data_IF_080258001043
#
_entry.id   IF_080258001043
#
_cell.length_a   1.000
_cell.length_b   1.000
_cell.length_c   1.000
_cell.angle_alpha   90.00
_cell.angle_beta   90.00
_cell.angle_gamma   90.00
#
_symmetry.space_group_name_H-M   'P 1'
#
loop_
_entity.id
_entity.type
_entity.pdbx_description
1 polymer ?
#
# COMPACT_ATOMS: atom_id res chain seq x y z
N UNK A 1 -14.58 -2.53 34.41
CA UNK A 1 -15.11 -4.09 33.68
C UNK A 1 -15.88 -3.46 32.66
N UNK A 2 -15.58 -3.49 31.52
CA UNK A 2 -16.02 -2.98 29.96
C UNK A 2 -17.60 -4.43 30.17
N UNK A 3 -18.74 -4.04 30.09
CA UNK A 3 -19.90 -4.67 29.98
C UNK A 3 -19.69 -5.09 28.48
N UNK A 4 -19.35 -6.40 28.26
CA UNK A 4 -19.35 -7.08 26.97
C UNK A 4 -20.91 -7.66 26.16
N UNK A 5 -21.79 -7.05 26.88
CA UNK A 5 -23.31 -7.31 26.04
C UNK A 5 -23.57 -5.82 25.44
N UNK A 6 -22.84 -4.71 25.71
CA UNK A 6 -22.94 -3.19 24.76
C UNK A 6 -22.39 -3.58 23.43
N UNK A 7 -23.11 -3.39 22.38
CA UNK A 7 -23.25 -3.61 20.83
C UNK A 7 -22.09 -1.92 20.68
N UNK A 8 -22.14 -1.09 21.02
CA UNK A 8 -21.42 0.02 21.05
C UNK A 8 -20.40 -0.24 21.79
N UNK A 9 -20.29 -0.29 22.73
CA UNK A 9 -18.60 -1.08 23.69
C UNK A 9 -17.74 -2.08 23.04
N UNK A 10 -18.35 -2.83 22.08
CA UNK A 10 -17.84 -3.84 21.06
C UNK A 10 -16.94 -2.69 19.59
N UNK A 11 -17.63 -1.98 19.09
CA UNK A 11 -17.40 -1.22 18.04
C UNK A 11 -15.42 -0.09 18.53
N UNK A 12 -16.03 0.24 20.10
CA UNK A 12 -14.63 0.92 20.78
C UNK A 12 -13.36 0.21 20.51
N UNK A 13 -13.54 -0.97 20.67
CA UNK A 13 -12.44 -2.33 21.62
C UNK A 13 -11.27 -1.26 20.78
N UNK A 14 -10.14 -1.15 21.54
CA UNK A 14 -8.76 -0.63 21.01
C UNK A 14 -7.84 -1.49 20.13
N UNK A 15 -8.32 -2.82 19.65
CA UNK A 15 -7.58 -3.92 18.78
C UNK A 15 -8.88 -3.29 17.72
N UNK A 16 -9.88 -3.60 17.79
CA UNK A 16 -10.77 -2.95 16.58
C UNK A 16 -10.11 -1.96 15.95
N UNK A 17 -10.36 -0.71 16.88
CA UNK A 17 -10.00 0.37 16.50
C UNK A 17 -8.68 0.26 15.42
N UNK A 18 -7.44 -0.22 16.46
CA UNK A 18 -6.14 -0.41 15.82
C UNK A 18 -6.47 -0.45 14.26
N UNK A 19 -6.81 -2.34 14.07
CA UNK A 19 -7.20 -2.50 12.92
C UNK A 19 -8.01 -2.05 11.95
N UNK A 20 -8.92 -1.11 12.64
CA UNK A 20 -9.80 -0.49 11.68
C UNK A 20 -9.20 0.80 10.84
N UNK A 21 -8.40 1.52 11.66
CA UNK A 21 -7.89 2.38 11.58
C UNK A 21 -6.53 1.89 10.30
N UNK A 22 -5.46 1.39 10.24
CA UNK A 22 -4.56 0.31 9.32
C UNK A 22 -5.20 -0.17 8.06
N UNK A 23 -6.52 -0.65 8.42
CA UNK A 23 -7.09 -1.14 6.99
C UNK A 23 -7.85 0.07 6.62
N UNK A 24 -8.85 0.91 6.69
CA UNK A 24 -8.70 2.51 5.83
C UNK A 24 -7.52 2.90 5.40
N UNK A 25 -6.29 2.92 6.03
CA UNK A 25 -5.11 3.63 5.51
C UNK A 25 -4.85 3.03 4.41
N UNK A 26 -5.14 1.60 4.81
CA UNK A 26 -4.22 0.82 3.35
C UNK A 26 -4.71 0.48 2.41
N UNK A 27 -6.54 0.74 2.36
CA UNK A 27 -7.31 1.12 1.54
C UNK A 27 -7.48 2.21 0.37
N UNK A 28 -7.13 3.17 1.50
CA UNK A 28 -7.18 4.76 0.95
C UNK A 28 -5.94 4.57 -0.18
N UNK A 29 -5.06 4.08 0.34
CA UNK A 29 -3.53 3.83 -0.70
C UNK A 29 -3.98 2.60 -2.00
N UNK A 30 -4.53 1.45 -1.17
CA UNK A 30 -5.10 0.60 -2.45
C UNK A 30 -5.30 1.41 -3.35
N UNK A 31 -6.90 2.40 -3.17
CA UNK A 31 -7.49 2.73 -3.95
C UNK A 31 -6.51 3.99 -4.55
N UNK A 32 -5.76 4.91 -4.29
CA UNK A 32 -4.82 5.80 -4.73
C UNK A 32 -3.78 5.09 -6.12
N UNK A 33 -3.46 4.23 -5.36
CA UNK A 33 -2.20 3.66 -5.93
C UNK A 33 -3.13 3.04 -7.95
N UNK A 34 -3.97 1.91 -7.36
CA UNK A 34 -4.56 1.86 -8.39
C UNK A 34 -5.33 2.83 -9.51
N UNK A 35 -5.87 3.81 -8.82
CA UNK A 35 -6.05 5.47 -9.89
C UNK A 35 -4.75 5.40 -10.44
N UNK A 36 -3.74 5.70 -9.75
CA UNK A 36 -2.65 6.22 -10.21
C UNK A 36 -2.22 5.11 -11.76
N UNK A 37 -2.48 3.69 -11.27
CA UNK A 37 -1.87 3.19 -12.02
C UNK A 37 -3.08 3.28 -13.71
N UNK A 38 -4.04 2.75 -13.43
CA UNK A 38 -5.07 2.82 -14.16
C UNK A 38 -5.01 4.17 -14.96
N UNK A 39 -4.63 4.96 -14.77
CA UNK A 39 -4.51 6.40 -14.87
C UNK A 39 -3.71 6.14 -16.21
N UNK A 40 -2.44 5.80 -15.37
CA UNK A 40 -0.81 5.89 -15.97
C UNK A 40 -0.95 5.02 -17.25
N UNK A 41 -1.61 3.77 -17.05
CA UNK A 41 -2.04 2.75 -18.43
C UNK A 41 -3.01 3.23 -19.49
N UNK A 42 -3.65 4.20 -19.25
CA UNK A 42 -4.77 4.50 -20.17
C UNK A 42 -3.81 5.92 -20.59
N UNK A 43 -3.07 6.48 -20.33
CA UNK A 43 -2.35 7.98 -20.74
C UNK A 43 -1.44 7.39 -21.45
N UNK A 44 -0.46 6.18 -21.09
CA UNK A 44 1.39 6.34 -21.71
C UNK A 44 1.04 5.15 -22.35
N UNK A 45 0.14 3.94 -21.68
CA UNK A 45 0.13 2.72 -22.52
C UNK A 45 -0.79 2.19 -23.23
N UNK A 46 -0.73 1.00 -22.97
CA UNK A 46 -2.78 -0.14 -23.37
C UNK A 46 -2.69 -0.06 -21.81
N UNK A 47 -4.61 0.44 -22.09
CA UNK A 47 -5.27 -0.06 -21.04
C UNK A 47 -4.96 -1.85 -20.56
N UNK A 48 -4.80 -2.01 -19.61
CA UNK A 48 -5.11 -3.25 -18.94
C UNK A 48 -5.48 -3.44 -17.40
N UNK A 49 -5.94 -4.60 -17.41
CA UNK A 49 -6.96 -4.91 -16.12
C UNK A 49 -5.71 -5.65 -15.17
N UNK A 50 -5.69 -4.87 -13.86
CA UNK A 50 -4.35 -5.39 -13.12
C UNK A 50 -4.92 -5.36 -11.75
N UNK A 51 -4.48 -6.47 -11.36
CA UNK A 51 -4.90 -6.93 -10.01
C UNK A 51 -5.84 -7.60 -9.88
N UNK A 52 -6.37 -8.24 -9.08
CA UNK A 52 -7.53 -9.37 -8.60
C UNK A 52 -8.77 -9.06 -8.32
N UNK A 53 -8.63 -7.70 -7.94
CA UNK A 53 -10.29 -7.24 -7.69
C UNK A 53 -11.00 -6.65 -8.25
N UNK A 54 -12.13 -6.61 -8.80
CA UNK A 54 -13.34 -6.26 -9.56
C UNK A 54 -13.55 -4.38 -9.49
N UNK A 55 -13.22 -4.32 -7.94
CA UNK A 55 -13.59 -2.95 -7.02
C UNK A 55 -12.45 -2.52 -7.64
N UNK A 56 -12.24 -0.87 -7.33
CA UNK A 56 -11.11 0.13 -7.62
C UNK A 56 -9.95 -0.12 -6.68
N UNK A 57 -9.58 -0.97 -5.80
CA UNK A 57 -8.25 -0.97 -5.31
C UNK A 57 -7.56 -2.64 -5.34
N UNK A 58 -6.34 -1.92 -5.55
CA UNK A 58 -4.94 -2.83 -5.63
C UNK A 58 -4.35 -2.81 -4.10
N UNK A 59 -5.10 -4.07 -3.34
CA UNK A 59 -4.46 -4.05 -1.95
C UNK A 59 -2.99 -4.58 -2.26
N UNK A 60 -2.50 -4.76 -3.08
CA UNK A 60 -0.83 -4.81 -3.17
C UNK A 60 -0.32 -3.46 -2.86
N UNK A 61 -0.63 -2.61 -3.45
CA UNK A 61 -0.26 -1.24 -2.81
C UNK A 61 -0.45 -0.86 -1.19
N UNK A 62 -1.68 -0.91 -0.83
CA UNK A 62 -1.91 -0.94 0.27
C UNK A 62 -1.47 -1.27 1.54
N UNK A 63 -1.18 -2.49 1.11
CA UNK A 63 -0.27 -3.72 2.13
C UNK A 63 1.32 -3.15 2.08
N UNK A 64 1.65 -3.18 0.81
CA UNK A 64 3.14 -2.70 1.10
C UNK A 64 3.23 -1.70 1.63
N UNK A 65 2.62 -0.51 1.69
CA UNK A 65 3.05 0.77 2.44
C UNK A 65 2.74 0.94 3.74
N UNK A 66 2.05 -0.30 4.40
CA UNK A 66 1.53 -0.64 5.90
C UNK A 66 2.40 -1.36 5.79
N UNK A 67 3.54 -1.81 5.45
CA UNK A 67 4.68 -2.94 6.02
C UNK A 67 5.81 -1.75 5.80
N UNK A 68 5.85 -1.08 5.43
CA UNK A 68 6.60 0.45 5.14
C UNK A 68 7.03 0.88 6.02
N UNK A 69 5.18 1.43 6.66
CA UNK A 69 5.09 2.04 7.73
C UNK A 69 5.64 1.84 9.07
N UNK A 70 5.47 0.62 9.38
CA UNK A 70 5.97 -0.49 10.62
C UNK A 70 6.97 -0.76 10.68
N UNK A 71 8.03 -0.97 9.27
CA UNK A 71 9.26 -1.26 9.34
C UNK A 71 10.13 -0.21 9.31
N UNK A 72 9.81 1.31 8.42
CA UNK A 72 10.69 2.12 8.09
C UNK A 72 10.04 3.04 8.83
N UNK A 73 8.39 3.71 8.83
CA UNK A 73 8.48 5.01 9.40
C UNK A 73 7.98 5.38 8.23
N UNK A 74 8.25 7.35 8.91
CA UNK A 74 8.65 7.98 7.01
C UNK A 74 9.66 8.44 7.25
N UNK A 75 10.47 9.06 6.03
CA UNK A 75 11.76 9.74 5.91
C UNK A 75 12.18 10.53 7.62
N UNK A 76 11.24 11.60 7.95
CA UNK A 76 11.48 12.20 8.63
C UNK A 76 11.26 11.72 10.18
N UNK A 77 10.23 10.42 10.50
CA UNK A 77 9.35 10.09 11.39
C UNK A 77 9.46 8.70 11.80
N UNK A 78 9.98 8.02 12.52
CA UNK A 78 9.48 6.51 12.89
C UNK A 78 11.05 5.94 13.20
N UNK A 79 11.25 4.93 12.44
CA UNK A 79 12.36 4.36 12.80
C UNK A 79 13.38 4.89 11.42
N UNK A 80 13.08 5.30 10.51
CA UNK A 80 13.91 6.30 9.73
C UNK A 80 14.46 7.54 10.07
N UNK A 81 13.34 8.29 10.66
CA UNK A 81 13.79 9.07 11.32
C UNK A 81 14.50 9.39 12.66
N UNK A 82 14.90 8.25 13.17
CA UNK A 82 16.03 8.46 14.66
C UNK A 82 17.53 8.74 13.49
N UNK A 83 17.60 7.78 12.40
CA UNK A 83 18.42 8.09 11.13
C UNK A 83 18.73 10.14 11.01
N UNK A 84 17.77 10.58 10.45
CA UNK A 84 17.46 12.01 10.28
C UNK A 84 18.14 12.89 11.70
N UNK A 85 17.44 12.49 13.05
CA UNK A 85 17.68 13.09 13.48
C UNK A 85 19.16 13.12 14.20
N UNK A 86 20.03 11.82 14.34
CA UNK A 86 21.05 11.39 14.35
C UNK A 86 21.98 11.90 13.70
N UNK A 87 21.87 12.07 12.04
CA UNK A 87 22.64 12.93 11.17
C UNK A 87 22.66 14.32 11.51
N UNK A 88 21.29 15.07 11.45
CA UNK A 88 21.20 16.51 11.92
C UNK A 88 21.76 17.05 13.04
N UNK A 89 21.37 16.02 14.00
CA UNK A 89 22.35 16.82 15.50
C UNK A 89 21.03 17.70 16.17
N UNK A 90 21.81 18.59 17.46
CA UNK A 90 21.55 18.78 18.35
C UNK A 90 21.04 20.68 17.59
N UNK A 91 21.94 21.51 16.71
CA UNK A 91 22.40 23.04 16.61
C UNK A 91 22.66 22.71 15.06
N UNK A 92 22.11 22.07 14.38
CA UNK A 92 22.52 22.18 12.48
C UNK A 92 22.18 23.35 11.90
N UNK A 93 23.47 23.79 11.31
CA UNK A 93 23.88 24.66 10.36
C UNK A 93 22.74 24.19 9.20
N UNK A 94 21.94 25.43 8.00
CA UNK A 94 21.39 24.88 7.02
C UNK A 94 22.20 23.70 6.20
N UNK A 95 23.52 23.84 5.76
CA UNK A 95 24.03 22.81 5.37
C UNK A 95 23.79 21.74 5.23
N UNK A 96 23.86 21.62 6.52
CA UNK A 96 23.83 19.77 7.65
C UNK A 96 22.25 19.51 7.85
N UNK A 97 21.58 20.51 7.81
CA UNK A 97 20.10 20.35 7.93
C UNK A 97 19.00 19.43 6.52
N UNK A 98 20.29 20.56 5.02
CA UNK A 98 19.61 19.82 4.05
C UNK A 98 20.07 18.45 3.48
N UNK A 99 21.48 18.24 4.03
CA UNK A 99 22.38 17.35 3.82
C UNK A 99 21.91 16.20 4.31
N UNK A 100 21.31 16.05 5.65
CA UNK A 100 20.77 15.59 6.61
C UNK A 100 19.32 14.84 5.87
N UNK A 101 18.70 15.60 5.49
CA UNK A 101 17.31 15.44 4.80
C UNK A 101 17.25 15.12 3.43
N UNK A 102 18.50 15.44 2.55
CA UNK A 102 18.70 14.76 1.10
C UNK A 102 19.43 12.94 1.44
N UNK A 103 20.16 12.65 2.71
CA UNK A 103 20.84 11.69 3.13
C UNK A 103 19.59 10.38 3.22
N UNK A 104 18.68 11.62 4.30
CA UNK A 104 17.55 10.44 4.54
C UNK A 104 16.78 9.90 4.07
N UNK A 105 16.49 10.75 3.03
CA UNK A 105 15.40 10.69 1.82
C UNK A 105 16.16 9.85 1.00
N UNK A 106 17.13 9.71 0.42
CA UNK A 106 18.12 8.52 -0.30
C UNK A 106 17.82 7.29 0.01
N UNK A 107 18.57 7.45 1.34
CA UNK A 107 18.14 5.74 2.38
C UNK A 107 17.29 5.55 2.44
N UNK A 108 15.99 6.72 2.33
CA UNK A 108 14.37 5.78 2.51
C UNK A 108 14.02 5.45 1.22
N UNK A 109 14.18 5.84 0.07
CA UNK A 109 14.34 5.72 -1.16
C UNK A 109 14.78 4.08 -1.79
N UNK A 110 16.61 3.96 -2.01
CA UNK A 110 17.03 2.95 -1.94
C UNK A 110 16.06 1.49 -0.86
N UNK A 111 15.80 1.77 0.81
CA UNK A 111 15.06 1.09 1.22
C UNK A 111 13.69 0.41 0.77
N UNK A 112 12.92 1.61 0.56
CA UNK A 112 11.35 1.13 -0.26
C UNK A 112 11.39 0.28 -1.44
N UNK A 113 12.73 1.21 -2.53
CA UNK A 113 12.08 0.63 -3.53
C UNK A 113 12.71 -1.21 -3.16
N UNK A 114 13.63 -1.71 -2.76
CA UNK A 114 14.22 -3.13 -2.79
C UNK A 114 12.90 -3.85 -1.91
N UNK A 115 12.41 -3.21 -0.57
CA UNK A 115 11.64 -3.99 0.04
C UNK A 115 10.12 -3.91 -0.54
N UNK A 116 9.23 -2.98 -1.66
CA UNK A 116 8.25 -3.24 -2.19
C UNK A 116 8.58 -3.76 -3.60
N UNK A 117 9.60 -3.85 -4.18
CA UNK A 117 10.16 -4.82 -5.11
C UNK A 117 9.94 -6.58 -4.57
N UNK A 118 10.79 -6.71 -3.70
CA UNK A 118 10.65 -8.16 -3.05
C UNK A 118 9.05 -8.11 -2.70
N UNK A 119 8.43 -7.33 -2.23
CA UNK A 119 7.34 -7.70 -1.99
C UNK A 119 6.34 -8.16 -2.71
N UNK A 120 6.34 -7.19 -4.05
CA UNK A 120 5.50 -7.17 -5.30
C UNK A 120 6.46 -8.53 -5.97
N UNK A 121 7.30 -9.41 -5.80
CA UNK A 121 8.03 -10.40 -6.85
C UNK A 121 7.61 -11.57 -5.70
N UNK A 122 7.39 -11.96 -3.89
CA UNK A 122 6.28 -12.77 -3.50
C UNK A 122 5.41 -12.86 -3.78
N UNK A 123 4.56 -11.72 -3.98
CA UNK A 123 3.10 -11.92 -4.10
C UNK A 123 2.88 -12.29 -5.64
N UNK A 124 3.74 -12.08 -6.29
CA UNK A 124 3.50 -12.41 -8.00
C UNK A 124 4.15 -13.85 -8.13
N UNK A 125 4.92 -14.19 -7.32
CA UNK A 125 5.03 -16.02 -7.06
C UNK A 125 4.10 -16.80 -6.69
N UNK A 126 3.60 -16.20 -5.74
CA UNK A 126 2.17 -16.98 -5.15
C UNK A 126 1.34 -17.06 -6.08
N UNK A 127 0.37 -15.62 -7.08
CA UNK A 127 -0.39 -15.84 -7.96
C UNK A 127 0.02 -16.42 -9.10
N UNK A 128 1.44 -16.36 -9.87
CA UNK A 128 1.43 -16.73 -11.20
C UNK A 128 2.23 -18.22 -10.94
N UNK A 129 2.69 -18.43 -9.80
CA UNK A 129 3.51 -19.92 -9.60
C UNK A 129 2.85 -20.63 -9.07
N UNK A 130 1.83 -20.08 -7.62
CA UNK A 130 1.26 -20.82 -6.95
C UNK A 130 -0.05 -21.08 -7.34
N UNK A 131 -0.53 -20.17 -7.71
CA UNK A 131 -1.84 -20.26 -8.05
C UNK A 131 -2.52 -20.47 -9.64
N UNK A 132 -1.35 -20.28 -10.73
CA UNK A 132 -1.52 -19.78 -12.20
C UNK A 132 -2.30 -18.75 -12.96
N UNK A 133 -2.21 -18.09 -11.53
CA UNK A 133 -3.20 -16.86 -11.98
C UNK A 133 -1.97 -15.47 -12.66
N UNK A 134 -2.04 -15.07 -13.90
CA UNK A 134 -1.03 -13.85 -14.04
C UNK A 134 -2.11 -12.53 -13.54
N UNK A 135 -2.19 -12.01 -12.50
CA UNK A 135 -2.41 -10.80 -11.98
C UNK A 135 -2.26 -9.51 -12.87
N UNK A 136 -1.25 -9.63 -13.57
CA UNK A 136 -0.21 -8.65 -14.01
C UNK A 136 0.78 -9.07 -15.45
N UNK A 137 1.10 -8.36 -16.04
CA UNK A 137 2.46 -8.88 -16.64
C UNK A 137 3.25 -7.30 -17.03
N UNK A 138 4.42 -7.56 -17.21
CA UNK A 138 5.84 -6.68 -17.79
C UNK A 138 5.89 -7.10 -18.82
N UNK A 139 5.57 -8.46 -19.48
CA UNK A 139 6.00 -8.57 -21.01
C UNK A 139 6.63 -7.36 -21.77
N UNK A 140 5.66 -6.46 -21.72
CA UNK A 140 6.26 -5.47 -22.80
C UNK A 140 7.32 -4.25 -22.96
N UNK A 141 7.76 -4.30 -21.67
CA UNK A 141 8.71 -3.43 -20.75
C UNK A 141 9.77 -4.36 -20.65
N UNK A 142 11.13 -3.48 -21.10
CA UNK A 142 12.61 -4.04 -20.87
C UNK A 142 12.88 -3.99 -19.21
N UNK A 143 14.06 -4.95 -19.50
CA UNK A 143 14.22 -4.95 -17.59
C UNK A 143 13.48 -6.07 -16.76
N UNK A 144 12.70 -6.56 -17.34
CA UNK A 144 11.78 -7.43 -16.83
C UNK A 144 12.41 -8.83 -15.73
N UNK A 145 12.06 -9.38 -14.95
CA UNK A 145 12.56 -10.19 -14.54
C UNK A 145 11.24 -11.49 -13.92
N UNK A 146 10.90 -12.65 -14.76
CA UNK A 146 9.74 -13.80 -14.53
C UNK A 146 8.33 -12.60 -14.91
N UNK A 147 8.47 -11.46 -16.10
CA UNK A 147 7.40 -11.07 -15.98
C UNK A 147 6.60 -10.66 -14.99
N UNK A 148 7.06 -10.64 -13.78
CA UNK A 148 6.34 -10.13 -12.38
C UNK A 148 7.30 -8.74 -12.24
N UNK A 149 8.11 -8.61 -12.31
CA UNK A 149 9.06 -7.19 -11.84
C UNK A 149 9.44 -6.70 -12.56
N UNK A 150 9.84 -5.37 -12.62
CA UNK A 150 10.51 -4.68 -13.92
C UNK A 150 10.96 -3.69 -13.45
N UNK A 151 12.62 -3.38 -13.52
CA UNK A 151 13.47 -2.15 -13.24
C UNK A 151 12.76 -0.88 -13.10
N UNK A 152 12.13 -0.42 -14.04
CA UNK A 152 11.38 0.81 -14.35
C UNK A 152 10.37 0.85 -13.25
N UNK A 153 9.07 0.11 -13.19
CA UNK A 153 8.54 0.29 -12.20
C UNK A 153 8.90 -0.11 -10.33
N UNK A 154 10.29 -0.70 -10.62
CA UNK A 154 10.27 -0.50 -9.04
C UNK A 154 10.80 0.64 -8.60
N UNK A 155 11.41 1.09 -9.53
CA UNK A 155 12.41 2.94 -9.24
C UNK A 155 11.21 3.76 -9.03
N UNK A 156 9.68 3.44 -10.00
CA UNK A 156 8.74 4.34 -10.19
C UNK A 156 8.21 4.02 -8.76
N UNK A 157 7.29 3.20 -8.19
CA UNK A 157 7.68 2.95 -7.06
C UNK A 157 7.66 3.48 -5.73
N UNK A 158 9.10 2.96 -5.61
CA UNK A 158 10.17 3.90 -5.05
C UNK A 158 10.02 4.67 -4.92
N UNK A 159 10.00 5.77 -5.80
CA UNK A 159 9.68 7.33 -5.71
C UNK A 159 8.43 7.70 -5.44
N UNK A 160 7.39 7.26 -5.84
CA UNK A 160 6.31 7.49 -5.20
C UNK A 160 5.96 6.76 -3.79
N UNK A 161 6.22 5.61 -3.50
CA UNK A 161 6.50 5.45 -1.60
C UNK A 161 7.06 6.59 -1.54
N UNK A 162 7.90 7.10 -1.53
CA UNK A 162 9.29 7.97 -0.30
C UNK A 162 8.30 9.53 -0.80
N UNK A 163 7.72 9.71 -1.88
CA UNK A 163 6.67 11.02 -2.29
C UNK A 163 5.50 11.15 -1.06
N UNK A 164 4.85 10.07 -1.55
CA UNK A 164 3.75 9.81 -0.55
C UNK A 164 3.81 9.51 0.92
N UNK A 165 5.01 8.57 1.30
CA UNK A 165 5.39 9.33 2.95
C UNK A 165 5.60 10.08 3.49
N UNK A 166 6.26 10.64 2.35
CA UNK A 166 6.20 12.69 3.05
C UNK A 166 4.91 13.31 2.77
N UNK A 167 4.20 12.98 1.73
CA UNK A 167 2.63 14.18 1.47
C UNK A 167 1.72 13.23 2.13
N UNK A 168 0.98 12.24 0.94
CA UNK A 168 0.10 11.21 1.57
C UNK A 168 -0.76 10.63 2.25
N UNK A 169 0.82 10.30 3.07
CA UNK A 169 0.28 9.37 4.29
C UNK A 169 0.07 10.21 5.58
N UNK A 170 0.93 11.23 5.74
CA UNK A 170 0.69 12.20 6.53
C UNK A 170 -0.66 13.10 6.60
N UNK A 171 -1.34 13.40 5.45
CA UNK A 171 -2.95 13.59 4.81
C UNK A 171 -3.85 12.20 5.10
N UNK A 172 -3.45 11.39 4.79
CA UNK A 172 -4.58 10.02 5.25
C UNK A 172 -4.59 9.85 6.23
N UNK A 173 -3.46 9.96 7.18
CA UNK A 173 -3.25 9.62 8.70
C UNK A 173 -4.53 11.07 9.62
N UNK A 174 -4.07 12.70 9.13
CA UNK A 174 -4.68 13.17 9.37
C UNK A 174 -6.53 13.10 9.32
N UNK A 175 -6.54 12.95 7.69
CA UNK A 175 -8.40 12.28 7.58
C UNK A 175 -8.98 11.07 8.48
N UNK A 176 -8.22 10.54 8.68
CA UNK A 176 -8.31 9.29 9.29
C UNK A 176 -8.40 9.50 10.72
N UNK A 177 -7.63 10.33 11.34
CA UNK A 177 -8.09 10.80 13.25
C UNK A 177 -9.32 11.69 13.02
N UNK A 178 -9.92 12.43 11.96
CA UNK A 178 -11.06 12.83 11.99
C UNK A 178 -12.55 12.27 12.10
N UNK A 179 -12.29 10.73 12.43
CA UNK A 179 -13.28 10.10 12.11
C UNK A 179 -13.69 9.48 13.71
N UNK A 180 -14.96 9.53 14.02
CA UNK A 180 -15.12 9.05 15.72
C UNK A 180 -14.99 7.53 15.35
N UNK A 181 -14.71 6.93 16.59
CA UNK A 181 -14.67 5.37 16.92
C UNK A 181 -15.10 4.40 15.99
N UNK A 182 -16.77 4.64 16.25
CA UNK A 182 -18.07 4.35 16.28
C UNK A 182 -17.99 4.21 14.49
N UNK A 183 -17.41 5.44 13.49
CA UNK A 183 -17.56 5.62 12.10
C UNK A 183 -16.48 5.16 11.61
N UNK A 184 -15.25 4.91 12.32
CA UNK A 184 -14.21 4.26 11.61
C UNK A 184 -14.18 2.97 11.96
N UNK A 185 -14.45 2.08 12.98
CA UNK A 185 -15.23 0.61 12.67
C UNK A 185 -16.31 0.38 11.85
N UNK A 186 -17.46 0.78 11.66
CA UNK A 186 -18.40 0.67 10.84
C UNK A 186 -17.91 0.96 9.05
N UNK A 187 -17.64 2.02 8.92
CA UNK A 187 -16.42 2.33 7.43
C UNK A 187 -15.97 1.27 7.09
N UNK A 188 -14.34 0.49 8.29
CA UNK A 188 -13.95 -0.68 8.25
C UNK A 188 -14.55 -1.90 7.55
N UNK A 189 -15.43 -2.22 8.82
CA UNK A 189 -16.04 -3.44 8.54
C UNK A 189 -17.07 -3.22 7.14
N UNK A 190 -17.75 -2.36 6.34
CA UNK A 190 -18.39 -2.13 5.66
C UNK A 190 -17.28 -2.24 4.43
N UNK A 191 -16.18 -1.65 4.13
CA UNK A 191 -15.67 -1.59 3.16
C UNK A 191 -14.81 -3.26 3.05
N UNK A 192 -14.60 -3.87 4.15
CA UNK A 192 -13.95 -5.14 4.41
C UNK A 192 -14.93 -6.19 4.00
N UNK A 193 -16.64 -6.14 4.31
CA UNK A 193 -17.29 -6.94 3.76
C UNK A 193 -17.63 -6.85 1.99
N UNK A 194 -16.97 -5.53 1.89
CA UNK A 194 -17.55 -5.48 0.27
C UNK A 194 -15.96 -6.03 -0.51
N UNK A 195 -14.89 -5.59 0.08
CA UNK A 195 -13.46 -6.62 -0.29
C UNK A 195 -13.57 -7.70 -0.30
N UNK A 196 -13.83 -8.26 0.79
CA UNK A 196 -14.24 -9.76 0.88
C UNK A 196 -15.09 -10.34 -0.36
N UNK A 197 -15.81 -9.75 -0.06
CA UNK A 197 -17.09 -10.57 -1.22
C UNK A 197 -16.45 -10.08 -2.65
N UNK A 198 -15.76 -9.05 -2.81
CA UNK A 198 -15.24 -9.18 -4.47
C UNK A 198 -14.43 -9.79 -4.76
N UNK A 199 -13.31 -10.15 -3.95
CA UNK A 199 -12.15 -11.03 -3.76
C UNK A 199 -12.74 -12.78 -4.06
N UNK A 200 -14.07 -13.16 -3.09
CA UNK A 200 -14.84 -14.38 -2.88
C UNK A 200 -15.36 -14.34 -4.15
N UNK A 201 -16.40 -13.63 -4.98
CA UNK A 201 -16.50 -13.68 -6.76
C UNK A 201 -15.66 -14.18 -7.14
N UNK A 202 -14.50 -13.15 -7.75
CA UNK A 202 -12.84 -13.46 -8.28
C UNK A 202 -12.23 -14.68 -8.26
N UNK A 203 -12.47 -15.73 -7.39
CA UNK A 203 -11.82 -16.68 -6.51
C UNK A 203 -12.51 -17.65 -7.28
N UNK A 204 -14.08 -17.32 -6.85
CA UNK A 204 -14.80 -18.41 -7.06
C UNK A 204 -15.10 -18.40 -8.70
N UNK A 205 -15.52 -17.00 -9.41
CA UNK A 205 -15.34 -17.82 -10.94
C UNK A 205 -13.86 -17.92 -11.26
N UNK A 206 -12.36 -17.52 -10.65
CA UNK A 206 -11.57 -18.53 -11.46
C UNK A 206 -11.38 -20.22 -11.24
N UNK A 207 -12.64 -20.64 -9.77
CA UNK A 207 -12.20 -21.94 -9.83
C UNK A 207 -13.01 -22.96 -10.34
N UNK A 208 -13.94 -21.89 -11.19
CA UNK A 208 -15.09 -22.66 -11.77
C UNK A 208 -14.96 -22.38 -13.34
N UNK A 209 -14.27 -21.76 -13.72
CA UNK A 209 -13.95 -21.57 -15.23
C UNK A 209 -12.41 -21.61 -15.66
N UNK A 210 -11.22 -21.88 -14.80
CA UNK A 210 -10.23 -21.52 -15.29
C UNK A 210 -9.60 -20.52 -15.90
N UNK A 211 -10.30 -19.71 -15.57
CA UNK A 211 -10.23 -17.88 -16.11
C UNK A 211 -9.83 -16.81 -15.03
N UNK A 212 -8.98 -16.11 -15.40
CA UNK A 212 -9.01 -14.71 -14.72
C UNK A 212 -10.28 -13.64 -15.26
N UNK A 213 -11.04 -13.10 -13.80
CA UNK A 213 -12.37 -12.44 -14.30
C UNK A 213 -11.60 -11.16 -14.86
N UNK A 214 -11.62 -10.22 -16.25
CA UNK A 214 -11.04 -9.03 -17.07
C UNK A 214 -12.07 -8.27 -16.92
N UNK A 215 -12.05 -7.53 -16.21
CA UNK A 215 -13.24 -5.76 -16.71
C UNK A 215 -13.12 -5.56 -18.06
N UNK A 216 -11.71 -5.85 -18.88
CA UNK A 216 -12.04 -4.66 -20.46
C UNK A 216 -10.86 -5.42 -20.72
#
# INVERSE_FOLDING_TARGET
>A
MVNRSDPAGRLESPALQFISRYFLLASAVAFFGWLFETMSFVILWEPQDRGMLTLPFCYLYGSIVVVIWFALGTPFAGNMGKLYQKCRGETPSLVRRIGAAALSVAVYFVAVTVLSTLLELIVGLIFMKGLGIPLWSYKNFDHTFMDIICLDFSLLWGVLITVGMCTLWPFLQFLERKLSPKARAVAAIVLAVLVVCDFAFNVTYFAVTGLHFDLY
#
